data_IF_644059148736
#
_entry.id   IF_644059148736
#
_cell.length_a   1.000
_cell.length_b   1.000
_cell.length_c   1.000
_cell.angle_alpha   90.00
_cell.angle_beta   90.00
_cell.angle_gamma   90.00
#
_symmetry.space_group_name_H-M   'P 1'
#
loop_
_entity.id
_entity.type
_entity.pdbx_description
1 polymer ?
#
# COMPACT_ATOMS: atom_id res chain seq x y z
N UNK A 1 -6.91 -8.14 8.37
CA UNK A 1 -6.29 -6.96 8.24
C UNK A 1 -7.41 -6.76 7.01
N UNK A 2 -7.82 -4.97 7.66
CA UNK A 2 -8.99 -4.26 6.69
C UNK A 2 -8.35 -3.75 5.90
N UNK A 3 -9.41 -2.96 5.20
CA UNK A 3 -9.04 -2.15 4.07
C UNK A 3 -8.01 -0.89 5.06
N UNK A 4 -7.24 -0.41 4.13
CA UNK A 4 -6.12 0.39 4.65
C UNK A 4 -7.22 1.95 4.73
N UNK A 5 -6.79 2.50 5.79
CA UNK A 5 -7.35 3.75 6.50
C UNK A 5 -6.68 5.01 5.52
N UNK A 6 -7.64 5.48 4.46
CA UNK A 6 -7.41 6.46 3.86
C UNK A 6 -7.46 5.97 2.46
N UNK A 7 -7.63 4.62 2.63
CA UNK A 7 -7.94 3.88 1.13
C UNK A 7 -6.82 3.39 0.43
N UNK A 8 -6.93 3.22 -1.09
CA UNK A 8 -5.87 2.50 -1.68
C UNK A 8 -5.73 3.81 -2.46
N UNK A 9 -4.43 3.98 -3.35
CA UNK A 9 -4.61 5.38 -4.25
C UNK A 9 -4.73 5.44 -5.26
N UNK A 10 -4.07 3.58 -6.03
CA UNK A 10 -4.01 3.16 -7.02
C UNK A 10 -3.90 1.82 -7.46
N UNK A 11 -4.71 0.68 -7.13
CA UNK A 11 -4.25 -0.85 -6.99
C UNK A 11 -3.75 -1.31 -8.04
N UNK A 12 -4.00 -0.65 -9.60
CA UNK A 12 -3.25 -1.27 -10.36
C UNK A 12 -1.99 -0.93 -10.49
N UNK A 13 -1.07 0.10 -10.36
CA UNK A 13 0.07 0.37 -11.00
C UNK A 13 1.12 0.07 -9.57
N UNK A 14 2.12 -0.47 -10.22
CA UNK A 14 3.31 -0.81 -9.74
C UNK A 14 3.65 0.27 -8.31
N UNK A 15 4.04 0.02 -7.51
CA UNK A 15 4.59 0.97 -6.01
C UNK A 15 5.73 2.35 -6.48
N UNK A 16 6.91 1.42 -7.26
CA UNK A 16 7.48 2.02 -7.58
C UNK A 16 7.18 3.21 -9.08
N UNK A 17 5.95 3.27 -10.05
CA UNK A 17 4.89 3.48 -10.39
C UNK A 17 4.17 4.73 -9.44
N UNK A 18 4.31 4.91 -8.36
CA UNK A 18 3.36 5.87 -7.39
C UNK A 18 2.20 4.44 -7.20
N UNK A 19 1.48 3.58 -7.95
CA UNK A 19 0.44 2.58 -7.29
C UNK A 19 0.61 1.84 -5.79
N UNK A 20 -0.56 0.96 -5.44
CA UNK A 20 -0.28 0.31 -4.49
C UNK A 20 0.12 -1.33 -5.16
N UNK A 21 0.26 -1.92 -5.89
CA UNK A 21 1.07 -3.02 -6.24
C UNK A 21 2.13 -3.52 -5.94
N UNK A 22 2.30 -4.51 -5.82
CA UNK A 22 4.04 -4.89 -5.81
C UNK A 22 5.13 -4.47 -4.73
N UNK A 23 6.35 -4.79 -4.96
CA UNK A 23 7.23 -4.79 -3.74
C UNK A 23 7.39 -3.04 -3.34
N UNK A 24 7.50 -3.34 -1.84
CA UNK A 24 7.44 -1.48 -1.15
C UNK A 24 8.90 -1.77 -0.47
N UNK A 25 9.56 -2.88 -0.16
CA UNK A 25 10.69 -3.21 0.48
C UNK A 25 10.17 -3.05 1.87
N UNK A 26 11.30 -1.99 2.74
CA UNK A 26 11.14 -1.47 4.36
C UNK A 26 9.49 -1.16 4.52
N UNK A 27 8.85 -0.20 3.47
CA UNK A 27 8.11 0.99 3.53
C UNK A 27 6.49 -0.35 3.56
N UNK A 28 6.35 -1.69 3.77
CA UNK A 28 5.53 -2.26 4.04
C UNK A 28 4.58 -2.51 5.29
N UNK A 29 5.92 -1.88 6.01
CA UNK A 29 5.21 -1.54 7.45
C UNK A 29 4.31 -0.36 7.47
N UNK A 30 4.42 0.71 6.84
CA UNK A 30 3.19 1.61 6.69
C UNK A 30 2.18 1.67 6.30
N UNK A 31 1.98 0.06 5.64
CA UNK A 31 0.71 0.12 4.70
C UNK A 31 0.18 -1.18 5.94
N UNK A 32 0.69 -1.75 6.94
CA UNK A 32 0.37 -2.68 7.54
C UNK A 32 -0.12 -1.58 8.65
N UNK A 33 0.26 -0.52 9.52
CA UNK A 33 0.09 0.06 9.97
C UNK A 33 -1.25 0.89 9.55
N UNK A 34 -2.12 1.18 8.54
CA UNK A 34 -2.81 1.13 8.28
C UNK A 34 -4.29 0.31 8.26
N UNK A 35 -3.66 -1.00 8.32
CA UNK A 35 -4.41 -2.11 7.69
C UNK A 35 -4.99 -2.98 9.09
N UNK A 36 -4.02 -2.48 10.48
CA UNK A 36 -4.45 -2.76 11.71
C UNK A 36 -5.37 -2.23 12.02
#
# INVERSE_FOLDING_TARGET
>A
LNTPTGGWRKKTNHYVEGGDFGNREDKINELLRRMV
#
